data_IF_072160474474
#
_entry.id   IF_072160474474
#
_cell.length_a   1.000
_cell.length_b   1.000
_cell.length_c   1.000
_cell.angle_alpha   90.00
_cell.angle_beta   90.00
_cell.angle_gamma   90.00
#
_symmetry.space_group_name_H-M   'P 1'
#
loop_
_entity.id
_entity.type
_entity.pdbx_description
1 polymer ?
#
# COMPACT_ATOMS: atom_id res chain seq x y z
N UNK A 1 42.78 -12.48 -5.70
CA UNK A 1 40.97 -10.90 -5.91
C UNK A 1 41.04 -10.63 -4.49
N UNK A 2 41.17 -9.43 -4.25
CA UNK A 2 41.41 -8.67 -2.65
C UNK A 2 39.36 -8.79 -2.34
N UNK A 3 39.50 -8.50 -1.05
CA UNK A 3 38.84 -8.49 0.07
C UNK A 3 37.63 -7.33 -0.23
N UNK A 4 38.52 -6.06 -0.45
CA UNK A 4 38.07 -4.68 -0.99
C UNK A 4 36.80 -4.76 -1.91
N UNK A 5 37.06 -5.60 -3.01
CA UNK A 5 35.76 -5.26 -3.51
C UNK A 5 34.81 -5.81 -3.33
N UNK A 6 34.61 -6.49 -2.29
CA UNK A 6 33.53 -7.39 -2.10
C UNK A 6 32.53 -6.60 -0.80
N UNK A 7 33.49 -5.75 -0.36
CA UNK A 7 33.02 -4.66 0.84
C UNK A 7 32.63 -3.05 -0.04
N UNK A 8 32.95 -2.72 -1.20
CA UNK A 8 32.67 -2.22 -2.43
C UNK A 8 30.94 -2.18 -2.29
N UNK A 9 31.27 -3.57 -3.47
CA UNK A 9 29.52 -3.46 -3.54
C UNK A 9 28.38 -3.82 -2.84
N UNK A 10 28.92 -4.39 -1.70
CA UNK A 10 28.13 -4.39 -0.32
C UNK A 10 27.08 -3.17 0.13
N UNK A 11 28.31 -2.20 0.05
CA UNK A 11 28.18 -0.79 0.45
C UNK A 11 26.84 0.12 -1.00
N UNK A 12 27.46 -0.57 -2.22
CA UNK A 12 26.99 0.55 -3.41
C UNK A 12 25.21 -0.29 -3.09
N UNK A 13 25.02 -1.68 -3.19
CA UNK A 13 23.71 -2.79 -2.90
C UNK A 13 22.80 -1.55 -1.69
N UNK A 14 23.52 -1.53 -0.51
CA UNK A 14 22.79 -1.04 0.82
C UNK A 14 22.37 0.48 -0.11
N UNK A 15 23.18 1.24 -0.63
CA UNK A 15 22.91 2.66 -0.87
C UNK A 15 21.44 2.44 -1.87
N UNK A 16 21.43 1.55 -2.87
CA UNK A 16 20.15 1.41 -4.04
C UNK A 16 19.52 1.13 -3.12
N UNK A 17 19.67 0.20 -2.00
CA UNK A 17 18.22 -0.24 -1.48
C UNK A 17 17.81 0.63 -0.46
N UNK A 18 18.27 1.55 0.25
CA UNK A 18 18.46 2.43 1.12
C UNK A 18 17.53 3.82 -0.01
N UNK A 19 18.20 3.96 -1.23
CA UNK A 19 17.42 4.43 -2.71
C UNK A 19 15.48 4.03 -2.64
N UNK A 20 15.92 3.15 -2.89
CA UNK A 20 14.48 2.51 -3.29
C UNK A 20 13.27 2.46 -2.34
N UNK A 21 14.09 2.38 -0.76
CA UNK A 21 12.95 2.49 0.56
C UNK A 21 12.57 3.99 0.51
N UNK A 22 13.60 5.16 -0.13
CA UNK A 22 13.40 6.44 0.11
C UNK A 22 12.02 6.59 -0.96
N UNK A 23 12.64 5.66 -2.22
CA UNK A 23 11.74 5.99 -3.40
C UNK A 23 9.87 5.73 -3.07
N UNK A 24 9.89 4.65 -2.98
CA UNK A 24 9.01 4.17 -1.78
C UNK A 24 8.61 4.99 -0.70
N UNK A 25 8.49 5.19 0.08
CA UNK A 25 8.33 6.72 0.72
C UNK A 25 8.31 7.80 0.55
N UNK A 26 9.01 8.13 -0.64
CA UNK A 26 8.42 9.43 -1.46
C UNK A 26 7.12 9.43 -2.72
N UNK A 27 7.06 8.44 -2.87
CA UNK A 27 5.65 7.63 -3.64
C UNK A 27 4.28 7.98 -2.62
N UNK A 28 4.91 7.45 -1.39
CA UNK A 28 3.64 7.08 -0.56
C UNK A 28 3.21 8.76 0.39
N UNK A 29 3.90 9.65 0.37
CA UNK A 29 4.29 11.14 0.93
C UNK A 29 3.68 11.91 -0.29
N UNK A 30 3.68 11.82 -1.59
CA UNK A 30 3.34 12.33 -2.87
C UNK A 30 1.34 11.88 -2.63
N UNK A 31 1.15 10.60 -2.27
CA UNK A 31 0.34 10.23 -2.32
C UNK A 31 -0.65 11.00 -1.25
N UNK A 32 -0.21 11.14 0.16
CA UNK A 32 -0.96 12.14 1.19
C UNK A 32 -1.04 13.33 0.86
N UNK A 33 -0.08 14.03 0.17
CA UNK A 33 0.11 15.60 -0.39
C UNK A 33 -1.47 15.84 -1.13
N UNK A 34 -1.35 15.12 -2.03
CA UNK A 34 -3.33 14.86 -3.10
C UNK A 34 -4.47 14.94 -2.29
N UNK A 35 -4.46 14.19 -1.38
CA UNK A 35 -4.97 13.77 -0.45
C UNK A 35 -5.47 15.44 0.48
N UNK A 36 -4.30 15.09 1.49
CA UNK A 36 -4.37 16.72 1.89
C UNK A 36 -5.21 17.68 1.29
N UNK A 37 -4.91 17.97 0.07
CA UNK A 37 -5.07 19.06 -1.07
C UNK A 37 -6.50 18.54 -1.40
N UNK A 38 -7.06 17.53 -1.65
CA UNK A 38 -8.35 17.01 -2.05
C UNK A 38 -9.02 17.79 -0.80
N UNK A 39 -8.88 17.24 0.29
CA UNK A 39 -9.88 17.96 2.06
C UNK A 39 -10.17 19.55 1.43
N UNK A 40 -9.00 20.24 1.65
CA UNK A 40 -8.74 21.94 1.64
C UNK A 40 -9.95 22.52 0.32
N UNK A 41 -9.68 21.72 -0.35
CA UNK A 41 -9.88 21.95 -2.25
C UNK A 41 -11.61 21.99 -1.58
N UNK A 42 -12.16 21.01 -1.29
CA UNK A 42 -13.64 20.04 -0.83
C UNK A 42 -14.21 20.89 -0.43
N UNK A 43 -13.01 21.32 1.15
CA UNK A 43 -14.12 22.26 1.99
C UNK A 43 -14.57 23.94 1.57
N UNK A 44 -13.08 23.67 0.58
CA UNK A 44 -13.20 25.59 0.04
C UNK A 44 -14.15 25.58 -0.65
N UNK A 45 -14.72 24.76 -2.00
CA UNK A 45 -15.91 24.81 -2.46
C UNK A 45 -17.00 24.66 -2.04
N UNK A 46 -17.05 23.66 -0.95
CA UNK A 46 -18.38 23.40 0.03
C UNK A 46 -19.08 24.42 0.28
N UNK A 47 -18.22 25.66 0.69
CA UNK A 47 -18.73 26.84 1.48
C UNK A 47 -18.98 28.22 0.34
N UNK A 48 -18.15 27.99 -0.93
CA UNK A 48 -18.42 28.40 -1.88
C UNK A 48 -20.01 28.55 -2.76
N UNK A 49 -20.27 26.90 -2.33
CA UNK A 49 -21.44 26.45 -3.34
C UNK A 49 -22.44 26.61 -2.02
N UNK A 50 -22.42 27.03 -0.98
CA UNK A 50 -23.41 27.30 0.35
C UNK A 50 -23.81 28.54 0.24
N UNK A 51 -22.58 29.60 -0.31
CA UNK A 51 -23.22 31.08 -0.47
C UNK A 51 -23.55 31.47 -1.74
N UNK A 52 -23.59 30.37 -2.55
CA UNK A 52 -24.46 30.40 -3.54
C UNK A 52 -26.10 30.74 -3.15
N UNK A 53 -26.66 30.39 -2.65
CA UNK A 53 -27.74 30.34 -1.65
C UNK A 53 -28.61 32.00 -1.72
N UNK A 54 -27.76 32.44 -0.93
CA UNK A 54 -28.22 34.03 -0.79
C UNK A 54 -27.82 34.59 -1.67
N UNK A 55 -26.79 34.06 -2.48
CA UNK A 55 -26.52 35.26 -3.88
C UNK A 55 -27.82 35.15 -4.80
N UNK A 56 -28.24 33.46 -4.68
CA UNK A 56 -29.65 33.17 -5.41
C UNK A 56 -30.61 34.15 -4.98
N UNK A 57 -31.24 34.16 -3.98
CA UNK A 57 -32.18 35.29 -3.20
C UNK A 57 -31.84 36.76 -3.38
N UNK A 58 -30.62 37.06 -3.21
CA UNK A 58 -30.40 38.30 -3.59
C UNK A 58 -30.68 38.62 -5.44
N UNK A 59 -30.52 37.59 -6.26
CA UNK A 59 -30.37 37.86 -7.56
C UNK A 59 -31.70 37.62 -8.05
N UNK A 60 -32.96 37.16 -7.58
CA UNK A 60 -34.12 36.56 -7.76
C UNK A 60 -35.35 36.81 -6.82
N UNK A 61 -34.82 37.22 -6.18
CA UNK A 61 -35.82 37.87 -4.79
C UNK A 61 -35.85 39.48 -4.69
N UNK A 62 -36.70 39.96 -5.29
CA UNK A 62 -36.33 41.46 -5.69
C UNK A 62 -37.31 42.53 -4.54
N UNK A 63 -36.42 43.01 -3.18
CA UNK A 63 -37.26 43.35 -1.94
C UNK A 63 -36.20 44.66 -1.50
N UNK A 64 -34.88 44.34 -1.72
CA UNK A 64 -32.93 44.74 -1.33
C UNK A 64 -33.50 46.00 -1.78
N UNK A 65 -33.35 46.67 -2.56
CA UNK A 65 -33.20 47.97 -3.24
C UNK A 65 -31.48 47.78 -3.60
N UNK A 66 -31.87 48.95 -4.55
CA UNK A 66 -30.31 48.40 -5.70
C UNK A 66 -29.14 49.01 -4.41
N UNK A 67 -29.07 50.34 -3.47
CA UNK A 67 -28.18 50.23 -2.95
C UNK A 67 -27.42 49.07 -1.53
N UNK A 68 -28.60 48.37 -1.58
CA UNK A 68 -28.43 47.48 -0.67
C UNK A 68 -27.93 46.06 -1.57
N UNK A 69 -28.48 45.70 -3.04
CA UNK A 69 -27.88 44.29 -3.69
C UNK A 69 -26.66 44.91 -3.80
N UNK A 70 -26.26 45.94 -3.95
CA UNK A 70 -24.66 46.68 -4.36
C UNK A 70 -24.15 45.90 -3.30
N UNK A 71 -24.48 46.27 -1.77
CA UNK A 71 -23.84 46.32 -0.60
C UNK A 71 -23.37 44.76 0.13
N UNK A 72 -24.70 44.16 -0.19
CA UNK A 72 -24.76 42.74 -0.01
C UNK A 72 -23.95 41.60 -1.41
N UNK A 73 -23.66 42.56 -2.30
CA UNK A 73 -22.94 41.41 -3.28
C UNK A 73 -21.49 41.65 -2.99
N UNK A 74 -20.98 42.64 -2.40
CA UNK A 74 -19.83 43.24 -1.87
C UNK A 74 -19.13 42.33 -0.77
N UNK A 75 -20.43 41.97 0.27
CA UNK A 75 -20.34 41.17 1.74
C UNK A 75 -20.11 40.22 0.56
N UNK A 76 -21.26 39.31 -0.18
CA UNK A 76 -20.81 37.50 -0.34
C UNK A 76 -19.72 37.86 -1.08
N UNK A 77 -18.79 38.51 -1.67
CA UNK A 77 -17.74 38.07 -2.56
C UNK A 77 -16.12 37.98 -1.52
N UNK A 78 -16.49 39.39 -0.43
CA UNK A 78 -15.76 39.38 0.28
C UNK A 78 -15.95 38.08 1.75
N UNK A 79 -17.11 37.51 1.70
CA UNK A 79 -17.09 35.94 2.39
C UNK A 79 -16.58 34.84 1.51
N UNK A 80 -16.36 35.08 0.53
CA UNK A 80 -16.12 33.84 -0.63
C UNK A 80 -14.59 34.19 -0.17
N UNK A 81 -13.94 35.24 -0.22
CA UNK A 81 -12.63 35.49 -0.38
C UNK A 81 -12.17 35.09 1.04
N UNK A 82 -13.10 35.33 2.14
CA UNK A 82 -12.37 35.28 3.58
C UNK A 82 -12.25 33.96 3.81
N UNK A 83 -13.64 32.45 3.15
CA UNK A 83 -13.89 31.68 3.37
C UNK A 83 -12.42 30.73 2.97
N UNK A 84 -12.24 31.14 1.54
CA UNK A 84 -10.94 30.57 0.91
C UNK A 84 -9.69 30.88 1.53
N UNK A 85 -9.64 32.12 2.57
CA UNK A 85 -8.47 32.34 3.22
C UNK A 85 -8.13 32.01 4.52
N UNK A 86 -8.97 31.68 5.27
CA UNK A 86 -8.94 30.87 6.58
C UNK A 86 -8.96 29.68 5.91
N UNK A 87 -9.32 28.62 5.15
CA UNK A 87 -9.56 27.37 4.69
C UNK A 87 -7.85 26.68 4.72
N UNK A 88 -7.28 28.04 3.72
CA UNK A 88 -5.77 27.77 3.20
C UNK A 88 -4.72 28.09 4.06
N UNK A 89 -5.20 28.60 5.59
CA UNK A 89 -4.43 29.15 6.66
C UNK A 89 -4.42 27.48 7.02
N UNK A 90 -5.29 27.08 7.42
CA UNK A 90 -5.84 25.68 8.35
C UNK A 90 -5.49 24.08 7.31
N UNK A 91 -5.01 24.86 5.81
CA UNK A 91 -4.08 23.76 4.60
C UNK A 91 -2.97 23.59 5.01
N UNK A 92 -1.95 24.95 5.00
CA UNK A 92 -1.08 25.34 5.28
C UNK A 92 -0.20 24.64 6.41
N UNK A 93 -1.12 24.17 7.46
CA UNK A 93 -0.68 23.71 8.86
C UNK A 93 0.33 25.11 9.79
N UNK A 94 -0.03 26.54 9.36
CA UNK A 94 0.33 27.76 9.99
C UNK A 94 0.00 27.63 11.45
N UNK A 95 0.83 28.32 12.45
CA UNK A 95 0.57 27.97 13.78
C UNK A 95 -0.09 29.26 14.05
N UNK A 96 -1.32 28.43 14.48
CA UNK A 96 -2.39 28.99 15.48
C UNK A 96 -2.08 30.72 16.01
N UNK A 97 -1.00 31.08 16.74
CA UNK A 97 -0.41 32.08 16.39
C UNK A 97 -0.37 33.24 15.99
N UNK A 98 0.70 33.02 14.15
CA UNK A 98 0.20 33.34 13.09
C UNK A 98 -0.56 34.04 12.92
N UNK A 99 -2.28 33.48 13.21
CA UNK A 99 -3.10 33.64 12.15
C UNK A 99 -4.07 34.27 13.28
N UNK A 100 -4.44 35.84 12.68
CA UNK A 100 -4.78 37.36 13.76
C UNK A 100 -6.16 36.37 13.83
N UNK A 101 -6.49 36.11 15.50
CA UNK A 101 -7.58 35.15 15.80
C UNK A 101 -8.69 36.67 15.79
N UNK A 102 -8.20 37.85 16.02
CA UNK A 102 -9.05 38.79 16.14
C UNK A 102 -9.94 39.15 14.63
N UNK A 103 -9.38 39.55 13.55
CA UNK A 103 -9.60 39.13 12.35
C UNK A 103 -10.55 38.15 11.97
N UNK A 104 -10.35 36.84 12.40
CA UNK A 104 -11.92 35.82 12.12
C UNK A 104 -12.81 35.86 12.97
N UNK A 105 -12.50 36.14 14.53
CA UNK A 105 -13.91 36.72 15.12
C UNK A 105 -14.28 38.14 14.89
N UNK A 106 -13.95 38.67 14.13
CA UNK A 106 -14.28 40.43 13.55
C UNK A 106 -15.06 39.75 12.29
N UNK A 107 -14.63 39.31 11.32
CA UNK A 107 -14.92 38.82 9.94
C UNK A 107 -16.50 37.87 10.45
N UNK A 108 -16.53 37.00 10.99
CA UNK A 108 -17.50 36.35 11.41
C UNK A 108 -18.86 37.33 12.28
N UNK A 109 -18.23 38.44 12.99
CA UNK A 109 -19.37 39.08 13.80
C UNK A 109 -20.10 40.26 12.58
N UNK A 110 -19.17 40.64 11.71
CA UNK A 110 -19.84 41.10 10.95
C UNK A 110 -20.55 40.28 9.86
N UNK A 111 -20.05 39.56 9.47
CA UNK A 111 -21.37 37.98 8.79
C UNK A 111 -22.69 37.81 9.81
N UNK A 112 -22.47 37.64 10.89
CA UNK A 112 -23.77 37.90 11.56
C UNK A 112 -24.73 39.02 11.84
N UNK A 113 -24.03 40.22 11.93
CA UNK A 113 -24.41 41.59 11.48
C UNK A 113 -25.17 41.71 9.99
N UNK A 114 -24.72 41.45 8.97
CA UNK A 114 -25.21 41.26 7.99
C UNK A 114 -25.81 40.49 7.38
N UNK A 115 -26.14 39.58 8.01
CA UNK A 115 -27.01 37.75 7.79
C UNK A 115 -28.34 38.87 8.66
N UNK A 116 -28.06 39.55 9.82
CA UNK A 116 -29.08 40.53 10.15
C UNK A 116 -29.91 40.86 9.84
N UNK A 117 -28.93 41.82 9.13
CA UNK A 117 -29.78 43.31 8.00
C UNK A 117 -30.30 42.41 7.01
N UNK A 118 -29.95 41.74 6.34
CA UNK A 118 -30.19 40.94 5.05
C UNK A 118 -31.89 40.21 5.41
N UNK A 119 -31.67 39.89 6.63
CA UNK A 119 -33.22 39.04 6.94
C UNK A 119 -34.48 39.99 7.26
N UNK A 120 -34.22 41.29 7.44
CA UNK A 120 -35.14 42.09 7.13
C UNK A 120 -36.00 42.38 5.89
N UNK A 121 -35.37 42.16 4.42
CA UNK A 121 -35.87 42.31 3.12
C UNK A 121 -36.31 41.32 2.40
N UNK A 122 -36.26 40.00 2.97
CA UNK A 122 -36.67 39.19 2.40
C UNK A 122 -37.39 37.62 3.29
N UNK A 123 -38.47 37.03 2.68
CA UNK A 123 -38.91 35.79 3.30
C UNK A 123 -38.05 34.65 3.70
N UNK A 124 -37.05 34.46 3.05
CA UNK A 124 -35.95 33.91 2.89
C UNK A 124 -34.92 33.89 4.01
N UNK A 125 -35.32 34.77 4.97
CA UNK A 125 -33.98 35.26 6.26
C UNK A 125 -33.01 34.24 6.32
N UNK A 126 -33.72 32.83 6.59
CA UNK A 126 -32.65 31.80 7.30
C UNK A 126 -31.30 31.54 6.35
N UNK A 127 -31.56 31.57 4.68
CA UNK A 127 -30.40 31.32 3.79
C UNK A 127 -29.29 32.50 4.10
N UNK A 128 -29.88 33.31 4.71
CA UNK A 128 -28.66 34.49 4.63
C UNK A 128 -27.49 33.87 6.19
N UNK A 129 -28.05 33.30 7.17
CA UNK A 129 -27.70 32.66 7.89
C UNK A 129 -26.27 31.40 7.42
N UNK A 130 -26.51 31.14 6.32
CA UNK A 130 -25.63 30.61 5.47
C UNK A 130 -24.14 31.70 5.49
N UNK A 131 -24.08 32.38 5.44
CA UNK A 131 -22.80 33.65 5.12
C UNK A 131 -22.03 33.63 6.63
N UNK A 132 -22.78 33.91 8.12
CA UNK A 132 -22.12 33.31 9.23
C UNK A 132 -21.88 31.88 9.10
N UNK A 133 -22.56 30.71 8.67
CA UNK A 133 -21.79 29.90 8.93
C UNK A 133 -20.43 29.32 8.13
N UNK A 134 -20.45 29.87 6.94
CA UNK A 134 -19.29 30.17 5.56
C UNK A 134 -17.85 30.31 6.53
N UNK A 135 -18.64 31.30 6.78
CA UNK A 135 -16.98 32.36 7.40
C UNK A 135 -16.47 32.15 8.52
N UNK A 136 -17.17 32.25 9.67
CA UNK A 136 -17.14 31.79 10.64
C UNK A 136 -16.94 29.93 10.97
N UNK A 137 -17.93 29.45 10.55
CA UNK A 137 -17.60 27.89 10.92
C UNK A 137 -15.82 27.56 9.88
N UNK A 138 -15.82 28.28 9.53
CA UNK A 138 -13.94 27.97 8.93
C UNK A 138 -13.13 28.89 10.15
N UNK A 139 -13.26 29.70 10.83
CA UNK A 139 -12.97 30.47 11.96
C UNK A 139 -12.84 29.12 12.71
N UNK A 140 -13.85 28.30 12.85
CA UNK A 140 -14.15 27.72 14.11
C UNK A 140 -13.25 25.96 13.41
N UNK A 141 -13.19 25.68 12.70
CA UNK A 141 -12.62 24.42 12.56
C UNK A 141 -10.67 24.82 12.68
N UNK A 142 -10.75 25.98 12.17
CA UNK A 142 -9.05 26.55 12.55
C UNK A 142 -8.52 26.99 14.00
N UNK A 143 -9.88 26.89 14.51
CA UNK A 143 -9.25 27.18 16.00
C UNK A 143 -8.44 25.70 16.90
N UNK A 144 -8.17 25.84 18.20
CA UNK A 144 -7.75 24.94 18.55
C UNK A 144 -8.95 23.74 19.11
N UNK A 145 -8.67 22.91 18.85
CA UNK A 145 -9.60 21.40 19.53
C UNK A 145 -10.25 22.04 20.48
N UNK A 146 -9.60 22.66 21.78
CA UNK A 146 -10.47 23.14 23.07
C UNK A 146 -11.48 24.04 23.25
N UNK A 147 -11.64 24.77 22.08
CA UNK A 147 -11.97 26.33 21.93
C UNK A 147 -13.28 25.75 20.79
N UNK A 148 -12.57 24.81 20.09
CA UNK A 148 -14.25 25.16 18.61
C UNK A 148 -15.37 24.77 19.16
N UNK A 149 -15.46 24.08 20.24
CA UNK A 149 -17.06 23.81 20.52
C UNK A 149 -17.79 25.28 21.31
N UNK A 150 -16.74 26.08 21.79
CA UNK A 150 -16.99 27.30 22.58
C UNK A 150 -17.48 28.49 21.19
N UNK A 151 -16.81 28.25 20.30
CA UNK A 151 -16.70 29.04 19.24
C UNK A 151 -17.94 28.62 18.19
N UNK A 152 -18.62 27.48 18.23
CA UNK A 152 -19.47 26.76 17.52
C UNK A 152 -20.88 27.45 18.25
N UNK A 153 -20.93 27.35 19.35
CA UNK A 153 -21.92 27.53 20.89
C UNK A 153 -22.24 28.99 20.18
N UNK A 154 -20.94 29.74 20.76
CA UNK A 154 -21.50 31.35 20.26
C UNK A 154 -21.89 31.93 19.03
N UNK A 155 -21.35 31.23 17.75
CA UNK A 155 -21.60 31.63 16.32
C UNK A 155 -23.29 31.57 16.36
N UNK A 156 -23.81 30.34 17.08
CA UNK A 156 -25.14 29.77 16.80
C UNK A 156 -25.83 30.46 17.37
N UNK A 157 -25.36 30.89 18.54
CA UNK A 157 -26.71 31.67 19.65
C UNK A 157 -26.48 33.05 19.36
N UNK A 158 -25.12 33.94 18.66
CA UNK A 158 -24.95 35.11 18.10
C UNK A 158 -26.10 35.08 16.84
N UNK A 159 -25.89 34.41 15.83
CA UNK A 159 -26.57 34.18 14.22
C UNK A 159 -28.55 33.69 15.14
N UNK A 160 -28.50 33.17 15.64
CA UNK A 160 -30.35 32.84 16.27
C UNK A 160 -30.68 34.21 17.00
N UNK A 161 -30.15 34.85 17.48
CA UNK A 161 -30.54 35.79 18.28
C UNK A 161 -30.12 36.96 17.62
N UNK A 162 -29.15 37.81 16.98
CA UNK A 162 -29.38 38.70 16.42
C UNK A 162 -30.29 38.94 14.97
N UNK A 163 -30.75 37.41 14.11
CA UNK A 163 -31.33 37.27 13.78
C UNK A 163 -33.15 37.65 14.12
N UNK A 164 -33.77 36.94 15.00
CA UNK A 164 -34.80 36.85 15.66
C UNK A 164 -34.81 38.33 16.47
N UNK A 165 -33.72 39.19 17.02
CA UNK A 165 -33.84 40.54 17.14
C UNK A 165 -34.25 41.34 15.88
N UNK A 166 -33.65 40.99 14.91
CA UNK A 166 -33.20 42.25 13.91
C UNK A 166 -35.14 41.61 13.04
N UNK A 167 -35.67 40.61 12.94
CA UNK A 167 -36.96 40.51 12.34
C UNK A 167 -38.32 41.21 13.68
N UNK A 168 -38.01 40.73 15.10
CA UNK A 168 -38.58 41.46 16.39
C UNK A 168 -39.24 43.30 15.83
N UNK A 169 -37.85 43.85 15.37
CA UNK A 169 -37.77 45.07 14.52
C UNK A 169 -38.48 45.48 13.74
N UNK A 170 -38.04 44.76 13.04
CA UNK A 170 -39.10 45.36 11.19
C UNK A 170 -39.58 44.11 11.11
N UNK A 171 -40.99 43.98 11.08
CA UNK A 171 -42.08 42.89 11.02
C UNK A 171 -41.60 42.64 9.48
N UNK A 172 -41.92 41.67 8.71
CA UNK A 172 -42.03 41.11 7.72
C UNK A 172 -43.02 40.41 7.58
N UNK A 173 -43.93 40.44 6.82
CA UNK A 173 -45.28 39.67 6.33
C UNK A 173 -44.99 38.32 5.97
N UNK A 174 -45.74 37.50 6.48
CA UNK A 174 -45.86 35.62 6.47
C UNK A 174 -44.05 35.24 7.36
N UNK A 175 -43.64 36.30 7.78
CA UNK A 175 -41.91 36.11 8.96
C UNK A 175 -42.66 36.07 10.06
N UNK A 176 -42.17 34.85 10.99
CA UNK A 176 -42.58 35.25 12.08
C UNK A 176 -40.92 35.02 13.10
N UNK A 177 -40.65 36.03 13.94
CA UNK A 177 -39.24 36.29 14.38
C UNK A 177 -38.66 34.71 14.74
N UNK A 178 -39.46 33.96 15.74
CA UNK A 178 -39.06 32.84 16.87
C UNK A 178 -38.47 31.99 15.66
N UNK A 179 -39.61 31.32 14.85
CA UNK A 179 -39.11 29.88 13.69
C UNK A 179 -37.93 30.31 13.05
N UNK A 180 -37.86 31.44 12.75
CA UNK A 180 -36.85 32.36 11.84
C UNK A 180 -35.51 32.34 12.51
N UNK A 181 -35.59 32.68 13.64
CA UNK A 181 -34.40 33.05 14.77
C UNK A 181 -33.82 31.16 15.31
N UNK A 182 -34.61 30.24 15.31
CA UNK A 182 -34.67 28.47 15.18
C UNK A 182 -33.30 28.37 14.47
N UNK A 183 -34.27 28.53 12.86
CA UNK A 183 -34.11 27.90 11.87
C UNK A 183 -32.82 28.32 11.22
N UNK A 184 -32.34 29.92 11.63
CA UNK A 184 -31.18 30.42 11.45
C UNK A 184 -30.07 29.82 12.41
N UNK A 185 -30.37 29.49 13.59
CA UNK A 185 -29.25 28.68 14.32
C UNK A 185 -29.14 27.52 13.92
N UNK A 186 -30.00 26.81 13.22
CA UNK A 186 -29.74 25.15 13.43
C UNK A 186 -29.33 25.44 11.69
N UNK A 187 -29.54 26.15 10.87
CA UNK A 187 -28.53 26.13 9.41
C UNK A 187 -26.68 26.23 10.07
N UNK A 188 -26.89 27.52 10.98
CA UNK A 188 -25.41 27.43 11.34
C UNK A 188 -24.73 25.97 11.78
N UNK A 189 -25.54 25.64 12.59
CA UNK A 189 -25.01 24.37 13.23
C UNK A 189 -24.99 23.36 12.78
N UNK A 190 -25.96 23.06 11.67
CA UNK A 190 -25.60 21.69 11.36
C UNK A 190 -24.70 22.15 10.03
N UNK A 191 -24.34 22.94 9.53
CA UNK A 191 -23.25 23.25 8.29
C UNK A 191 -21.69 23.53 9.19
N UNK A 192 -21.64 23.64 10.21
CA UNK A 192 -20.88 23.86 11.14
C UNK A 192 -20.27 22.20 11.81
N UNK A 193 -21.16 21.52 11.90
CA UNK A 193 -21.43 19.74 12.24
C UNK A 193 -20.53 19.31 10.95
N UNK A 194 -21.26 20.13 9.97
CA UNK A 194 -20.78 19.15 8.77
C UNK A 194 -19.17 19.31 8.19
N UNK A 195 -18.80 20.80 8.81
CA UNK A 195 -17.53 21.07 8.25
C UNK A 195 -16.35 20.37 10.00
N UNK A 196 -17.07 20.03 10.61
CA UNK A 196 -16.44 19.21 11.88
C UNK A 196 -16.13 18.14 11.42
N UNK A 197 -17.08 17.62 11.55
CA UNK A 197 -17.35 15.87 10.95
C UNK A 197 -16.46 15.35 9.37
N UNK A 198 -16.06 16.39 8.64
CA UNK A 198 -15.47 16.40 7.52
C UNK A 198 -14.47 16.27 8.20
N UNK A 199 -13.43 17.33 8.96
CA UNK A 199 -12.35 17.43 9.52
C UNK A 199 -11.94 16.00 10.68
N UNK A 200 -12.62 15.68 11.07
CA UNK A 200 -12.69 14.52 11.99
C UNK A 200 -12.56 13.46 11.63
N UNK A 201 -13.72 13.19 10.57
CA UNK A 201 -13.22 11.79 9.50
C UNK A 201 -12.29 11.88 8.77
N UNK A 202 -11.15 12.56 8.37
CA UNK A 202 -10.05 12.98 7.56
C UNK A 202 -8.64 12.32 8.80
N UNK A 203 -9.16 12.89 10.05
CA UNK A 203 -7.89 12.71 11.20
C UNK A 203 -7.86 11.20 11.66
N UNK A 204 -9.27 10.42 11.65
CA UNK A 204 -9.75 9.27 11.51
C UNK A 204 -8.67 8.48 10.59
N UNK A 205 -9.45 8.48 9.58
CA UNK A 205 -8.28 8.20 8.32
C UNK A 205 -6.77 8.19 8.33
N UNK A 206 -6.39 9.28 8.27
CA UNK A 206 -5.20 9.10 8.80
C UNK A 206 -4.57 8.93 10.07
N UNK A 207 -5.16 8.33 10.95
CA UNK A 207 -4.80 7.59 12.35
C UNK A 207 -5.08 5.79 11.88
N UNK A 208 -5.91 5.73 11.11
CA UNK A 208 -6.10 4.41 10.88
C UNK A 208 -5.06 3.65 9.37
N UNK A 209 -4.63 5.10 9.15
CA UNK A 209 -3.26 4.35 7.80
C UNK A 209 -2.34 4.12 8.50
N UNK A 210 -1.39 5.20 9.55
CA UNK A 210 -0.41 4.80 10.00
C UNK A 210 -0.31 3.51 10.89
N UNK A 211 -2.10 3.51 11.60
CA UNK A 211 -2.09 1.94 12.69
C UNK A 211 -1.59 0.55 11.54
N UNK A 212 -2.14 0.81 10.17
CA UNK A 212 -2.01 -0.46 9.33
C UNK A 212 -0.31 -0.30 8.95
N UNK A 213 0.28 0.98 8.82
CA UNK A 213 1.53 1.07 8.73
C UNK A 213 2.65 -0.22 9.78
N UNK A 214 2.05 0.66 11.12
CA UNK A 214 2.54 0.01 11.92
C UNK A 214 2.35 -1.48 12.37
N UNK A 215 1.16 -1.79 11.87
CA UNK A 215 0.94 -3.25 12.41
C UNK A 215 1.51 -3.76 11.23
N UNK A 216 1.83 -3.69 9.98
CA UNK A 216 2.62 -4.04 8.84
C UNK A 216 4.07 -4.68 8.92
N UNK A 217 4.94 -3.47 9.91
CA UNK A 217 6.06 -3.16 10.11
C UNK A 217 6.12 -4.67 11.39
N UNK A 218 5.31 -4.45 12.44
CA UNK A 218 4.94 -5.23 13.62
C UNK A 218 4.86 -6.85 13.00
N UNK A 219 4.02 -6.80 11.96
CA UNK A 219 3.64 -8.43 11.46
C UNK A 219 5.60 -8.74 10.90
N UNK A 220 5.69 -7.73 10.13
CA UNK A 220 7.38 -8.69 9.74
C UNK A 220 8.27 -8.66 10.73
N UNK A 221 8.45 -8.17 11.54
CA UNK A 221 9.15 -8.34 12.82
C UNK A 221 9.02 -9.53 13.91
N UNK A 222 7.66 -9.61 13.36
CA UNK A 222 7.23 -10.51 14.33
C UNK A 222 8.04 -12.09 13.51
N UNK A 223 7.57 -12.05 12.49
CA UNK A 223 7.93 -13.26 11.27
C UNK A 223 9.51 -13.29 11.44
N UNK A 224 9.79 -12.18 11.11
CA UNK A 224 11.51 -12.36 11.65
C UNK A 224 12.02 -13.43 12.66
N UNK A 225 11.87 -13.09 14.01
CA UNK A 225 11.58 -13.33 15.34
C UNK A 225 10.89 -15.17 15.29
N UNK A 226 10.38 -15.02 14.36
CA UNK A 226 9.82 -17.11 14.42
C UNK A 226 11.02 -17.18 13.13
N UNK A 227 11.32 -16.75 12.45
CA UNK A 227 12.16 -17.31 11.56
C UNK A 227 13.71 -17.67 12.39
N UNK A 228 13.87 -16.58 13.17
CA UNK A 228 15.09 -16.54 14.00
C UNK A 228 14.65 -17.74 15.03
N UNK A 229 13.88 -18.23 15.73
CA UNK A 229 13.53 -19.28 16.52
C UNK A 229 13.29 -20.76 15.82
N UNK A 230 12.80 -20.69 14.87
CA UNK A 230 13.08 -22.25 13.65
C UNK A 230 14.11 -22.27 13.19
N UNK A 231 15.33 -21.79 13.47
CA UNK A 231 16.26 -21.84 12.88
C UNK A 231 17.37 -22.02 13.86
N UNK A 232 16.82 -21.38 15.01
CA UNK A 232 18.06 -21.94 16.27
C UNK A 232 17.35 -23.42 16.52
N UNK A 233 16.31 -23.73 16.44
CA UNK A 233 15.49 -25.27 16.67
C UNK A 233 16.28 -26.11 16.05
N UNK A 234 16.61 -25.92 14.68
CA UNK A 234 17.11 -27.03 13.60
C UNK A 234 18.54 -27.02 13.90
N UNK A 235 18.92 -25.63 14.11
CA UNK A 235 20.59 -25.41 14.00
C UNK A 235 21.14 -26.16 16.02
N UNK A 236 20.28 -26.18 16.80
CA UNK A 236 20.75 -26.57 18.51
C UNK A 236 20.56 -28.47 18.23
N UNK A 237 19.72 -28.73 17.46
CA UNK A 237 19.43 -30.59 17.56
C UNK A 237 20.56 -31.08 16.53
N UNK A 238 20.63 -30.34 15.61
CA UNK A 238 22.07 -30.99 15.10
C UNK A 238 23.33 -30.89 15.35
N UNK A 239 23.72 -29.87 16.22
CA UNK A 239 25.18 -29.33 16.85
C UNK A 239 24.90 -30.66 18.43
N UNK A 240 23.92 -30.41 18.68
CA UNK A 240 24.09 -31.44 20.12
C UNK A 240 24.66 -32.91 19.71
N UNK A 241 24.21 -33.23 18.26
CA UNK A 241 24.24 -34.43 17.58
C UNK A 241 25.63 -34.69 17.18
N UNK A 242 25.92 -33.94 16.28
CA UNK A 242 27.70 -33.89 16.35
C UNK A 242 28.36 -33.45 17.30
N UNK A 243 28.12 -32.75 18.62
CA UNK A 243 29.29 -33.16 19.88
C UNK A 243 29.06 -34.36 20.56
N UNK A 244 27.62 -35.09 20.61
CA UNK A 244 27.70 -36.48 21.20
C UNK A 244 28.33 -37.33 20.18
N UNK A 245 28.25 -37.22 18.85
CA UNK A 245 28.49 -37.92 18.19
C UNK A 245 30.52 -38.21 17.82
N UNK A 246 30.71 -37.69 18.12
CA UNK A 246 32.26 -36.67 17.98
C UNK A 246 32.83 -37.35 19.91
N UNK A 247 32.01 -37.19 20.42
CA UNK A 247 32.85 -37.59 22.20
C UNK A 247 32.81 -39.08 21.97
N UNK A 248 31.66 -39.98 21.43
CA UNK A 248 31.43 -40.94 21.29
C UNK A 248 32.61 -41.87 20.44
N UNK A 249 32.96 -41.34 18.77
CA UNK A 249 34.12 -41.58 18.15
C UNK A 249 35.39 -41.22 19.63
N UNK A 250 35.54 -40.14 19.50
CA UNK A 250 37.17 -40.12 20.24
C UNK A 250 37.37 -40.82 21.51
N UNK A 251 36.02 -41.73 22.20
CA UNK A 251 35.90 -42.80 23.20
C UNK A 251 36.50 -43.98 22.40
N UNK A 252 36.19 -44.23 21.23
CA UNK A 252 36.61 -45.63 20.48
C UNK A 252 37.69 -46.01 19.90
N UNK A 253 38.23 -43.74 19.74
CA UNK A 253 39.99 -44.67 19.49
C UNK A 253 40.85 -45.46 20.06
N UNK A 254 41.50 -46.29 19.71
CA UNK A 254 42.54 -47.33 20.36
C UNK A 254 41.94 -48.37 21.40
N UNK A 255 40.37 -48.63 21.35
CA UNK A 255 39.48 -49.48 21.57
C UNK A 255 38.60 -50.09 20.70
N UNK A 256 37.71 -49.32 19.66
CA UNK A 256 37.20 -49.99 18.32
C UNK A 256 37.34 -48.89 17.27
N UNK A 257 38.63 -49.05 16.67
CA UNK A 257 38.92 -48.41 15.36
C UNK A 257 38.14 -48.28 14.49
N UNK A 258 37.37 -49.46 13.99
CA UNK A 258 36.64 -49.76 12.81
C UNK A 258 34.99 -48.83 13.42
N UNK A 259 34.59 -49.28 14.40
CA UNK A 259 33.58 -48.31 15.45
C UNK A 259 33.81 -46.68 15.00
N UNK A 260 35.07 -46.20 15.90
CA UNK A 260 35.61 -44.63 15.89
C UNK A 260 35.44 -44.59 14.19
N UNK A 261 36.04 -45.01 13.06
CA UNK A 261 36.14 -44.44 12.00
C UNK A 261 34.44 -44.47 11.35
N UNK A 262 33.48 -45.68 11.50
CA UNK A 262 32.08 -45.09 11.54
C UNK A 262 31.76 -43.86 12.10
N UNK A 263 32.00 -43.93 13.06
CA UNK A 263 31.09 -42.75 14.10
C UNK A 263 31.73 -41.41 12.95
N UNK A 264 32.72 -41.50 12.89
CA UNK A 264 33.29 -39.91 12.62
C UNK A 264 32.62 -39.81 11.27
N UNK A 265 32.81 -40.82 10.23
CA UNK A 265 32.02 -40.47 8.77
C UNK A 265 30.29 -39.86 9.01
N UNK A 266 29.43 -40.65 9.95
CA UNK A 266 28.61 -40.68 10.26
C UNK A 266 28.19 -38.69 10.92
N UNK A 267 29.68 -38.62 11.79
CA UNK A 267 29.42 -37.04 11.90
C UNK A 267 29.49 -36.19 11.13
N UNK A 268 30.05 -36.81 9.96
CA UNK A 268 31.32 -35.52 8.67
C UNK A 268 29.66 -35.38 7.73
N UNK A 269 28.92 -36.56 7.35
CA UNK A 269 27.35 -36.56 6.75
C UNK A 269 26.28 -35.50 7.99
N UNK A 270 26.61 -35.63 8.80
CA UNK A 270 25.51 -34.61 9.82
C UNK A 270 25.69 -33.67 9.60
N UNK A 271 27.10 -32.79 9.47
CA UNK A 271 27.96 -32.14 9.44
C UNK A 271 27.24 -31.31 8.24
N UNK A 272 27.37 -32.18 6.94
CA UNK A 272 27.40 -31.75 5.67
C UNK A 272 25.74 -31.19 5.34
N UNK A 273 24.99 -32.27 6.03
CA UNK A 273 23.20 -31.97 5.84
C UNK A 273 22.80 -30.60 6.30
N UNK A 274 23.24 -30.67 7.74
CA UNK A 274 23.35 -29.30 8.46
C UNK A 274 23.69 -27.83 8.19
N UNK A 275 25.06 -28.08 7.43
CA UNK A 275 25.33 -26.86 6.62
C UNK A 275 24.36 -26.84 5.14
N UNK A 276 24.09 -27.65 5.22
CA UNK A 276 22.88 -27.85 3.60
C UNK A 276 21.57 -27.21 3.88
N UNK A 277 21.21 -27.72 5.13
CA UNK A 277 19.95 -26.89 5.55
C UNK A 277 19.61 -25.27 5.86
N UNK A 278 20.96 -25.29 6.76
CA UNK A 278 21.45 -23.56 6.60
C UNK A 278 21.59 -22.94 5.49
N UNK A 279 22.38 -23.32 5.09
CA UNK A 279 22.06 -22.89 3.19
C UNK A 279 21.11 -22.27 2.50
N UNK A 280 19.94 -23.55 3.01
CA UNK A 280 18.57 -23.67 2.07
C UNK A 280 18.21 -22.79 3.13
N UNK A 281 17.93 -22.66 4.17
CA UNK A 281 17.29 -21.89 5.25
C UNK A 281 17.35 -20.01 5.28
N UNK A 282 18.92 -19.52 4.90
CA UNK A 282 19.60 -18.65 4.80
C UNK A 282 19.49 -18.12 3.34
N UNK A 283 19.47 -19.09 2.17
CA UNK A 283 19.01 -18.11 0.69
C UNK A 283 17.59 -18.87 0.57
N UNK A 284 16.89 -19.97 1.62
CA UNK A 284 15.20 -20.00 1.35
C UNK A 284 13.97 -18.69 1.82
N UNK A 285 15.04 -17.66 1.89
CA UNK A 285 13.58 -16.07 2.00
C UNK A 285 14.19 -15.50 1.27
N UNK A 286 14.93 -14.91 0.26
CA UNK A 286 15.55 -14.25 -0.99
C UNK A 286 14.77 -15.08 -2.19
N UNK A 287 14.06 -14.70 -2.67
CA UNK A 287 13.79 -14.92 -4.38
C UNK A 287 14.88 -15.28 -5.41
N UNK A 288 15.47 -16.48 -5.27
CA UNK A 288 16.53 -16.71 -6.55
C UNK A 288 15.60 -16.30 -7.78
N UNK A 289 15.97 -15.37 -8.00
CA UNK A 289 15.39 -14.92 -9.59
C UNK A 289 15.32 -16.32 -11.02
N UNK A 290 14.51 -16.51 -11.71
CA UNK A 290 14.21 -17.36 -12.82
C UNK A 290 15.98 -17.08 -13.54
N UNK A 291 16.53 -16.23 -14.17
CA UNK A 291 17.56 -16.31 -14.25
C UNK A 291 19.04 -17.21 -13.49
N UNK A 292 18.91 -16.54 -11.95
CA UNK A 292 19.90 -17.69 -11.33
C UNK A 292 19.73 -19.33 -11.71
N UNK A 293 18.48 -19.54 -11.43
CA UNK A 293 18.13 -20.94 -11.29
C UNK A 293 18.57 -21.52 -12.83
N UNK A 294 18.52 -20.74 -14.01
CA UNK A 294 18.60 -21.08 -15.18
C UNK A 294 20.33 -20.77 -15.45
N UNK A 295 21.37 -20.25 -14.60
CA UNK A 295 22.49 -20.26 -14.70
C UNK A 295 22.99 -21.46 -14.02
N UNK A 296 22.65 -21.70 -13.18
CA UNK A 296 22.98 -23.07 -12.44
C UNK A 296 22.69 -24.37 -12.97
N UNK A 297 21.59 -24.25 -13.65
CA UNK A 297 20.75 -25.49 -15.05
C UNK A 297 21.85 -25.78 -15.73
N UNK A 298 21.84 -24.58 -16.21
CA UNK A 298 23.26 -24.58 -17.53
C UNK A 298 24.39 -25.16 -17.03
N UNK A 299 25.24 -24.89 -16.34
CA UNK A 299 26.47 -25.27 -15.88
C UNK A 299 26.36 -26.29 -14.68
N UNK A 300 25.60 -27.00 -14.79
CA UNK A 300 25.16 -28.23 -13.93
C UNK A 300 24.81 -29.53 -15.18
N UNK A 301 24.52 -29.02 -16.02
CA UNK A 301 24.10 -29.68 -17.60
C UNK A 301 25.47 -29.93 -18.61
N UNK A 302 26.20 -28.82 -18.40
CA UNK A 302 27.49 -28.67 -19.36
C UNK A 302 28.38 -29.45 -18.57
N UNK A 303 28.45 -28.96 -17.04
CA UNK A 303 29.39 -29.94 -16.19
C UNK A 303 29.32 -31.64 -16.00
N UNK A 304 28.08 -32.18 -16.85
CA UNK A 304 27.70 -33.72 -17.05
C UNK A 304 27.83 -33.82 -18.27
N UNK A 305 28.58 -32.67 -19.25
CA UNK A 305 28.79 -33.08 -20.65
C UNK A 305 27.67 -33.32 -21.64
N UNK A 306 26.71 -32.49 -21.36
CA UNK A 306 25.44 -32.10 -21.98
C UNK A 306 25.89 -30.82 -22.75
N UNK A 307 25.44 -30.87 -24.07
CA UNK A 307 25.23 -29.77 -24.92
C UNK A 307 23.77 -29.29 -24.62
N UNK A 308 23.64 -27.55 -24.14
CA UNK A 308 23.12 -26.86 -23.55
C UNK A 308 22.45 -25.63 -24.89
N UNK A 309 21.39 -25.75 -25.20
CA UNK A 309 20.79 -24.38 -25.96
C UNK A 309 19.76 -24.09 -25.48
N UNK A 310 19.87 -22.48 -25.09
CA UNK A 310 18.89 -21.19 -24.43
C UNK A 310 18.23 -20.75 -25.23
N UNK A 311 16.93 -20.71 -25.35
CA UNK A 311 16.55 -19.88 -26.77
C UNK A 311 15.52 -19.15 -25.75
N UNK A 312 15.68 -17.89 -26.24
CA UNK A 312 14.60 -16.68 -25.60
C UNK A 312 15.25 -15.61 -24.63
N UNK A 313 14.13 -14.87 -24.32
CA UNK A 313 14.58 -13.69 -23.18
C UNK A 313 14.23 -13.84 -21.96
N UNK A 314 15.07 -13.88 -20.92
CA UNK A 314 15.38 -13.98 -19.36
C UNK A 314 14.46 -12.88 -18.70
N UNK A 315 14.25 -11.39 -19.12
CA UNK A 315 13.74 -10.43 -19.15
C UNK A 315 12.36 -10.86 -19.35
N UNK A 316 11.64 -11.78 -19.78
CA UNK A 316 10.28 -11.92 -20.41
C UNK A 316 9.42 -12.42 -19.00
N UNK A 317 10.32 -12.86 -18.04
CA UNK A 317 9.41 -13.31 -16.90
C UNK A 317 9.04 -12.19 -15.62
N UNK A 318 7.94 -12.10 -15.69
CA UNK A 318 6.95 -11.59 -15.01
C UNK A 318 7.51 -11.58 -12.93
N UNK A 319 7.86 -10.61 -12.41
CA UNK A 319 8.48 -10.99 -10.98
C UNK A 319 7.56 -12.06 -10.19
N UNK A 320 6.22 -12.12 -10.13
CA UNK A 320 5.05 -13.41 -9.79
C UNK A 320 5.52 -14.85 -10.28
N UNK A 321 6.10 -14.37 -11.58
CA UNK A 321 6.36 -16.01 -11.99
C UNK A 321 7.80 -16.66 -12.06
N UNK A 322 8.80 -15.63 -11.75
CA UNK A 322 9.95 -16.00 -11.68
C UNK A 322 10.17 -17.48 -10.41
N UNK A 323 9.17 -17.47 -9.66
CA UNK A 323 9.76 -18.71 -8.52
C UNK A 323 9.10 -19.89 -8.95
N UNK A 324 8.16 -20.09 -9.13
CA UNK A 324 7.64 -21.24 -10.49
C UNK A 324 8.06 -21.55 -11.11
N UNK A 325 8.70 -20.61 -12.04
CA UNK A 325 9.42 -21.10 -13.55
C UNK A 325 10.87 -21.30 -12.36
N UNK A 326 11.38 -21.30 -11.82
CA UNK A 326 12.81 -21.46 -11.31
C UNK A 326 12.56 -22.55 -10.98
N UNK A 327 11.83 -23.28 -10.09
CA UNK A 327 11.27 -24.40 -9.36
C UNK A 327 11.22 -25.56 -10.93
N UNK A 328 10.80 -25.12 -11.95
CA UNK A 328 10.46 -25.91 -13.33
C UNK A 328 11.33 -26.36 -13.79
N UNK A 329 12.67 -25.17 -13.97
CA UNK A 329 13.80 -25.26 -14.04
C UNK A 329 14.76 -26.29 -13.78
N UNK A 330 14.80 -25.90 -12.39
CA UNK A 330 15.58 -26.81 -11.15
C UNK A 330 15.11 -28.35 -11.51
N UNK A 331 13.69 -28.37 -11.62
CA UNK A 331 13.19 -30.64 -11.21
C UNK A 331 13.55 -30.91 -12.98
N UNK A 332 13.46 -30.12 -13.86
CA UNK A 332 13.61 -30.46 -15.39
C UNK A 332 14.79 -30.73 -15.53
N UNK A 333 16.02 -29.77 -14.53
CA UNK A 333 17.22 -30.17 -14.60
C UNK A 333 17.77 -31.41 -14.33
N UNK A 334 16.72 -31.83 -12.64
CA UNK A 334 17.36 -33.20 -12.17
C UNK A 334 16.58 -33.99 -12.75
N UNK A 335 15.60 -34.31 -13.42
CA UNK A 335 15.07 -35.21 -14.26
C UNK A 335 16.29 -35.33 -15.39
N UNK A 336 16.63 -34.49 -16.01
CA UNK A 336 17.68 -34.52 -16.72
C UNK A 336 19.15 -35.26 -16.27
N UNK A 337 19.28 -35.61 -15.25
CA UNK A 337 20.45 -35.99 -14.93
C UNK A 337 20.55 -36.92 -13.78
N UNK A 338 19.16 -37.35 -13.63
CA UNK A 338 18.81 -38.57 -13.01
C UNK A 338 18.00 -39.90 -13.38
N UNK A 339 17.48 -39.17 -14.97
CA UNK A 339 16.65 -40.25 -15.47
C UNK A 339 16.76 -40.33 -16.91
N UNK A 340 17.89 -39.77 -17.45
CA UNK A 340 18.18 -39.65 -18.73
C UNK A 340 19.80 -39.85 -19.01
N UNK A 341 19.95 -40.40 -20.46
CA UNK A 341 21.72 -40.61 -21.08
C UNK A 341 21.43 -39.46 -21.68
N UNK A 342 21.13 -37.94 -21.74
CA UNK A 342 20.92 -36.84 -22.27
C UNK A 342 22.52 -36.56 -23.37
N UNK A 343 22.58 -36.18 -24.23
CA UNK A 343 23.55 -35.72 -24.74
C UNK A 343 23.27 -33.96 -24.85
N UNK A 344 21.64 -33.97 -25.61
CA UNK A 344 21.32 -32.46 -25.57
C UNK A 344 20.63 -32.25 -25.08
N UNK A 345 20.49 -30.57 -24.25
CA UNK A 345 19.17 -29.91 -23.66
C UNK A 345 18.91 -28.86 -24.55
N UNK A 346 17.69 -28.45 -24.45
CA UNK A 346 17.30 -27.19 -24.80
C UNK A 346 16.22 -26.32 -23.92
N UNK A 347 16.15 -25.27 -23.64
CA UNK A 347 15.84 -24.88 -22.48
C UNK A 347 15.09 -23.62 -23.18
N UNK A 348 13.69 -23.43 -23.90
CA UNK A 348 12.86 -22.68 -24.49
C UNK A 348 12.17 -21.06 -23.65
N UNK A 349 12.20 -20.42 -23.62
CA UNK A 349 11.25 -19.08 -22.93
C UNK A 349 10.95 -18.41 -23.89
N UNK A 350 9.59 -18.38 -23.66
CA UNK A 350 8.62 -18.10 -24.86
C UNK A 350 7.30 -17.11 -24.37
N UNK A 351 6.18 -16.41 -25.37
CA UNK A 351 5.41 -15.88 -24.79
C UNK A 351 4.62 -16.28 -25.57
N UNK A 352 3.15 -17.00 -25.18
CA UNK A 352 2.01 -17.38 -25.86
C UNK A 352 0.89 -16.14 -25.88
N UNK A 353 -0.32 -15.77 -26.49
CA UNK A 353 -1.61 -15.59 -26.10
C UNK A 353 -1.33 -14.63 -24.61
N UNK A 354 -0.40 -13.86 -24.20
CA UNK A 354 -0.67 -13.58 -22.45
C UNK A 354 -0.28 -14.17 -21.50
N UNK A 355 0.74 -15.54 -22.12
CA UNK A 355 1.09 -16.49 -21.23
C UNK A 355 2.49 -16.79 -21.32
N UNK A 356 3.06 -16.46 -20.31
CA UNK A 356 4.43 -16.46 -20.40
C UNK A 356 5.01 -18.16 -20.28
N UNK A 357 5.34 -19.16 -21.08
CA UNK A 357 5.90 -19.92 -21.58
C UNK A 357 7.03 -20.74 -21.15
N UNK A 358 7.74 -21.56 -20.06
CA UNK A 358 9.01 -22.23 -20.36
C UNK A 358 9.10 -23.60 -20.38
N UNK A 359 9.85 -23.78 -21.17
CA UNK A 359 9.81 -25.59 -21.64
C UNK A 359 11.47 -25.62 -21.17
N UNK A 360 11.78 -27.04 -20.78
CA UNK A 360 13.24 -27.53 -20.62
C UNK A 360 13.21 -29.11 -20.92
N UNK A 361 13.60 -29.16 -22.64
CA UNK A 361 13.56 -30.62 -23.15
C UNK A 361 15.27 -31.23 -23.37
N UNK A 362 15.21 -32.65 -23.59
CA UNK A 362 16.06 -33.25 -23.34
C UNK A 362 16.04 -35.01 -24.63
N UNK A 363 17.11 -35.23 -25.26
CA UNK A 363 16.98 -36.39 -25.92
C UNK A 363 17.43 -37.48 -24.98
N UNK A 364 17.90 -39.06 -25.00
CA UNK A 364 18.15 -39.74 -24.33
C UNK A 364 17.60 -40.75 -23.26
N UNK A 365 16.11 -40.24 -23.41
CA UNK A 365 15.09 -40.99 -22.26
C UNK A 365 14.69 -42.56 -22.61
N UNK A 366 14.66 -43.52 -22.01
CA UNK A 366 14.95 -44.34 -22.12
C UNK A 366 12.91 -44.96 -21.96
N UNK A 367 13.07 -45.96 -23.13
CA UNK A 367 11.04 -46.62 -23.30
C UNK A 367 11.03 -47.47 -22.46
N UNK A 368 10.32 -46.96 -21.72
CA UNK A 368 9.97 -47.85 -20.14
C UNK A 368 8.67 -47.58 -20.29
N UNK A 369 7.56 -48.49 -20.94
CA UNK A 369 6.26 -48.51 -20.90
C UNK A 369 5.21 -48.58 -19.87
N UNK A 370 5.01 -46.96 -19.61
CA UNK A 370 4.10 -47.00 -18.11
C UNK A 370 2.96 -45.81 -18.41
N UNK A 371 1.86 -45.76 -18.51
CA UNK A 371 0.83 -44.61 -18.61
C UNK A 371 0.44 -44.24 -17.24
N UNK A 372 1.67 -44.37 -16.36
CA UNK A 372 1.32 -43.70 -14.91
C UNK A 372 2.17 -43.18 -14.38
N UNK A 373 3.65 -42.84 -15.24
CA UNK A 373 4.52 -42.51 -14.43
C UNK A 373 4.72 -40.86 -14.12
N UNK A 374 3.54 -40.28 -13.87
CA UNK A 374 4.08 -38.95 -12.93
C UNK A 374 4.70 -38.78 -11.31
N UNK A 375 6.26 -38.51 -11.94
CA UNK A 375 6.73 -38.61 -10.97
C UNK A 375 6.93 -37.78 -9.89
N UNK A 376 6.90 -37.96 -8.43
CA UNK A 376 6.29 -36.75 -7.34
C UNK A 376 6.74 -35.20 -7.54
N UNK A 377 8.29 -35.12 -8.22
CA UNK A 377 8.12 -34.08 -8.39
C UNK A 377 7.60 -32.60 -9.46
N UNK A 378 7.04 -33.99 -10.74
CA UNK A 378 6.17 -32.95 -11.88
C UNK A 378 4.95 -32.96 -11.06
N UNK A 379 3.92 -33.80 -10.50
CA UNK A 379 2.81 -33.83 -9.10
C UNK A 379 3.11 -32.12 -8.18
N UNK A 380 4.19 -32.28 -7.64
CA UNK A 380 4.57 -31.15 -6.97
C UNK A 380 4.69 -29.92 -7.86
N UNK A 381 4.94 -29.78 -8.89
CA UNK A 381 4.99 -28.70 -9.93
C UNK A 381 3.55 -28.16 -10.48
N UNK A 382 2.77 -29.42 -10.89
CA UNK A 382 1.25 -29.01 -10.92
C UNK A 382 0.81 -28.32 -10.23
N UNK A 383 0.68 -29.18 -8.55
CA UNK A 383 0.36 -28.31 -7.59
C UNK A 383 0.59 -26.61 -7.59
N UNK A 384 1.79 -26.22 -7.56
CA UNK A 384 2.29 -25.02 -7.67
C UNK A 384 2.44 -24.25 -8.52
N UNK A 385 2.17 -24.60 -9.73
CA UNK A 385 1.39 -23.40 -11.10
C UNK A 385 -0.11 -23.53 -10.82
N UNK A 386 -0.41 -24.70 -10.25
CA UNK A 386 -2.34 -24.35 -9.92
C UNK A 386 -2.78 -23.16 -8.68
N UNK A 387 -1.65 -22.77 -7.89
CA UNK A 387 -1.44 -21.73 -7.08
C UNK A 387 -1.82 -20.75 -8.07
N UNK A 388 -1.05 -20.40 -8.96
CA UNK A 388 -0.85 -18.87 -10.16
C UNK A 388 -1.71 -19.54 -11.06
N UNK A 389 -2.47 -20.20 -11.43
CA UNK A 389 -3.36 -20.84 -12.58
C UNK A 389 -2.88 -20.96 -14.03
N UNK A 390 -1.87 -21.57 -13.09
CA UNK A 390 -0.80 -21.92 -14.33
C UNK A 390 -0.94 -23.82 -14.65
N UNK A 391 -0.60 -24.04 -15.50
CA UNK A 391 -0.38 -25.78 -15.68
C UNK A 391 1.32 -25.72 -16.17
N UNK A 392 1.86 -27.43 -15.84
CA UNK A 392 2.50 -27.90 -16.31
C UNK A 392 2.18 -29.52 -16.72
N UNK A 393 3.15 -29.66 -18.48
CA UNK A 393 2.65 -31.06 -19.21
C UNK A 393 4.12 -31.35 -19.25
N UNK A 394 4.47 -32.67 -19.22
CA UNK A 394 5.39 -33.71 -19.30
C UNK A 394 4.95 -34.08 -20.43
N UNK A 395 5.72 -33.77 -22.24
CA UNK A 395 5.19 -34.92 -23.22
C UNK A 395 6.64 -35.62 -23.84
N UNK A 396 6.20 -36.39 -24.48
CA UNK A 396 7.00 -37.10 -25.03
C UNK A 396 6.87 -37.12 -26.33
N UNK A 397 7.03 -35.91 -27.60
CA UNK A 397 6.63 -35.65 -29.03
C UNK A 397 7.26 -36.79 -29.57
N UNK A 398 7.97 -37.29 -29.58
CA UNK A 398 8.43 -38.17 -30.60
C UNK A 398 10.31 -39.07 -30.06
N UNK A 399 10.08 -40.08 -30.13
CA UNK A 399 11.83 -40.81 -30.07
C UNK A 399 11.95 -40.92 -29.11
N UNK A 400 13.74 -40.55 -28.25
CA UNK A 400 13.80 -40.19 -27.36
C UNK A 400 13.76 -39.22 -26.68
N UNK A 401 13.09 -38.30 -26.91
CA UNK A 401 13.13 -36.57 -26.38
C UNK A 401 11.55 -36.54 -25.16
N UNK A 402 12.05 -35.91 -24.61
CA UNK A 402 10.86 -35.55 -23.13
C UNK A 402 11.12 -34.23 -23.25
N UNK A 403 9.92 -33.38 -23.20
CA UNK A 403 9.51 -32.20 -23.00
C UNK A 403 9.19 -32.02 -21.26
N UNK A 404 9.13 -30.99 -20.93
CA UNK A 404 8.68 -30.93 -19.66
C UNK A 404 8.11 -29.02 -19.90
N UNK A 405 7.03 -28.66 -20.26
CA UNK A 405 6.50 -27.68 -20.18
C UNK A 405 5.68 -26.88 -19.02
N UNK A 406 5.67 -25.35 -18.63
CA UNK A 406 5.09 -24.92 -17.60
C UNK A 406 5.03 -23.58 -18.36
N UNK A 407 3.01 -22.98 -18.25
CA UNK A 407 2.67 -22.21 -18.28
C UNK A 407 1.49 -21.59 -17.69
N UNK A 408 2.05 -20.22 -17.28
CA UNK A 408 1.30 -19.14 -16.39
C UNK A 408 1.00 -17.59 -17.22
N UNK A 409 -0.14 -17.15 -17.03
CA UNK A 409 -1.06 -16.22 -17.30
C UNK A 409 0.01 -14.74 -17.26
N UNK A 410 0.31 -13.58 -17.96
CA UNK A 410 1.12 -12.56 -17.77
C UNK A 410 0.26 -12.09 -16.61
N UNK A 411 0.69 -11.52 -15.83
CA UNK A 411 0.26 -10.22 -14.69
C UNK A 411 -0.75 -8.89 -15.14
N UNK A 412 -1.90 -8.74 -15.48
CA UNK A 412 -2.37 -7.58 -16.72
C UNK A 412 -3.40 -8.00 -16.87
N UNK A 413 -2.94 -9.02 -18.15
CA UNK A 413 -4.20 -9.47 -19.08
C UNK A 413 -5.04 -9.53 -18.78
N UNK A 414 -6.24 -8.76 -19.79
CA UNK A 414 -7.61 -8.77 -19.02
C UNK A 414 -8.07 -10.40 -19.77
N UNK A 415 -9.15 -10.65 -18.75
CA UNK A 415 -9.80 -11.94 -18.95
C UNK A 415 -11.02 -11.51 -20.58
N UNK A 416 -10.58 -12.10 -21.48
CA UNK A 416 -11.36 -12.06 -22.50
C UNK A 416 -12.67 -12.98 -23.19
#
# INVERSE_FOLDING_TARGET
MSFRHVVRDAVAGGVHAVGMSVSVGAHEFASMNWLRRYIWVTLALSGLIVLLVPAFDLAFRTDYGTANTIFLSIVLVAAAVQRTRFISYTAKAVSFASRRPTEQILTASIAVVVCAHAARYTTWAGVWSLLPAAVGGAGVISAERGVRNKLAYGLILATAGTVGTALSWRHVPGVSPVPMAILSGLMVAVFVAADLLTVRFWDLVLELERARELAGELAAARERLRFAADLHDIQGHSLQAIVLKGQLAERLVGKDDDAARKHAAELTELARAALADTRKVAHGYRSVGFRTELQNAVGLLEAAGIEVEVRGDLDTIAPPLQHPFGALVREGTTNVLRHSRAKRCVLEIGADRGHTVVSIGNDGVDHVDDEHADGSGVIGLRERFATIGGTVTATRPDGDWFDLTGRAREPGSRRR
#
